data_IF_476882012482
#
_entry.id   IF_476882012482
#
_cell.length_a   1.000
_cell.length_b   1.000
_cell.length_c   1.000
_cell.angle_alpha   90.00
_cell.angle_beta   90.00
_cell.angle_gamma   90.00
#
_symmetry.space_group_name_H-M   'P 1'
#
loop_
_entity.id
_entity.type
_entity.pdbx_description
1 polymer ?
#
# COMPACT_ATOMS: atom_id res chain seq x y z
N UNK A 1 -13.79 11.11 1.23
CA UNK A 1 -13.03 9.93 1.32
C UNK A 1 -12.92 9.14 -0.18
N UNK A 2 -11.85 8.27 -0.02
CA UNK A 2 -10.93 8.53 -1.49
C UNK A 2 -12.71 7.36 -2.21
N UNK A 3 -12.85 6.40 -1.12
CA UNK A 3 -13.73 4.64 -1.86
C UNK A 3 -15.27 5.00 -1.95
N UNK A 4 -16.37 4.13 -2.62
CA UNK A 4 -17.34 4.52 -2.99
C UNK A 4 -17.91 3.92 -1.31
N UNK A 5 -19.42 3.70 -0.79
CA UNK A 5 -20.19 4.01 0.34
C UNK A 5 -19.83 2.09 0.62
N UNK A 6 -20.08 1.56 -0.42
CA UNK A 6 -20.07 -0.07 -1.14
C UNK A 6 -18.85 -0.87 -1.50
N UNK A 7 -17.65 -0.21 -0.95
CA UNK A 7 -16.03 -0.32 -2.14
C UNK A 7 -15.22 -1.79 -1.11
N UNK A 8 -15.48 -2.39 -2.34
CA UNK A 8 -15.19 -4.29 -2.14
C UNK A 8 -13.62 -3.97 -2.56
N UNK A 9 -12.64 -4.48 -0.91
CA UNK A 9 -11.33 -4.78 -0.65
C UNK A 9 -11.14 -6.28 -0.51
N UNK A 10 -9.99 -6.60 -1.45
CA UNK A 10 -9.20 -7.56 -0.67
C UNK A 10 -7.61 -6.85 -0.15
N UNK A 11 -7.43 -7.09 1.10
CA UNK A 11 -5.95 -7.06 1.71
C UNK A 11 -5.51 -7.65 2.05
N UNK A 12 -4.27 -8.61 0.84
CA UNK A 12 -3.86 -9.85 1.58
C UNK A 12 -5.15 -10.98 1.60
N UNK A 13 -5.18 -11.95 2.78
CA UNK A 13 -6.16 -12.78 3.18
C UNK A 13 -7.01 -12.23 3.48
N UNK A 14 -7.32 -10.65 3.58
CA UNK A 14 -8.60 -10.06 4.46
C UNK A 14 -9.22 -9.84 3.08
N UNK A 15 -10.53 -9.66 3.35
CA UNK A 15 -12.03 -9.13 2.75
C UNK A 15 -12.85 -8.57 3.22
N UNK A 16 -12.96 -7.24 2.58
CA UNK A 16 -13.74 -5.45 3.08
C UNK A 16 -14.87 -5.27 2.16
N UNK A 17 -16.13 -5.33 3.07
CA UNK A 17 -16.98 -4.35 2.26
C UNK A 17 -17.23 -2.81 2.73
N UNK A 18 -17.46 -1.99 2.02
CA UNK A 18 -17.67 -0.52 2.53
C UNK A 18 -16.74 -0.02 3.09
N UNK A 19 -17.31 1.63 3.44
CA UNK A 19 -16.56 2.26 4.44
C UNK A 19 -16.09 2.18 5.31
N UNK A 20 -16.88 1.55 6.06
CA UNK A 20 -16.88 1.06 7.88
C UNK A 20 -15.86 0.08 8.07
N UNK A 21 -15.57 -1.18 7.53
CA UNK A 21 -14.79 -2.13 7.34
C UNK A 21 -13.60 -1.67 6.83
N UNK A 22 -13.65 -0.82 6.11
CA UNK A 22 -12.07 0.00 5.71
C UNK A 22 -11.38 0.65 6.41
N UNK A 23 -12.31 1.87 7.28
CA UNK A 23 -11.87 2.65 8.39
C UNK A 23 -11.45 1.95 9.31
N UNK A 24 -12.02 1.07 10.10
CA UNK A 24 -11.57 -0.68 11.10
C UNK A 24 -10.26 -0.54 10.44
N UNK A 25 -10.18 -1.22 9.39
CA UNK A 25 -9.18 -2.05 8.54
C UNK A 25 -8.16 -0.93 8.72
N UNK A 26 -7.65 0.22 8.16
CA UNK A 26 -6.88 1.20 8.15
C UNK A 26 -6.69 1.80 9.31
N UNK A 27 -7.41 1.57 10.74
CA UNK A 27 -6.76 1.97 12.05
C UNK A 27 -6.24 1.05 12.80
N UNK A 28 -6.39 -0.04 12.20
CA UNK A 28 -5.86 -1.11 13.13
C UNK A 28 -4.21 -1.71 12.33
N UNK A 29 -4.09 -1.39 11.32
CA UNK A 29 -2.66 -1.36 10.52
C UNK A 29 -2.10 -0.35 10.87
N UNK A 30 -2.49 1.47 10.59
CA UNK A 30 -1.17 1.84 11.33
C UNK A 30 -1.15 2.41 12.74
N UNK A 31 -1.71 1.21 13.59
CA UNK A 31 -1.24 1.22 15.01
C UNK A 31 -0.22 -0.03 15.11
N UNK A 32 0.14 -0.47 14.00
CA UNK A 32 0.82 -1.93 14.25
C UNK A 32 2.25 -1.38 13.03
N UNK A 33 1.50 -0.78 12.31
CA UNK A 33 3.20 -0.28 11.31
C UNK A 33 3.70 1.03 11.34
N UNK A 34 4.70 1.04 12.24
CA UNK A 34 5.14 2.55 12.49
C UNK A 34 6.43 3.13 12.11
N UNK A 35 6.03 4.16 11.49
CA UNK A 35 7.42 4.79 10.73
C UNK A 35 6.72 4.19 9.38
N UNK A 36 5.75 4.54 8.85
CA UNK A 36 4.98 3.97 7.48
C UNK A 36 5.69 5.06 6.52
N UNK A 37 5.90 4.67 5.40
CA UNK A 37 6.69 5.58 4.06
C UNK A 37 6.62 4.89 2.86
N UNK A 38 5.58 5.56 2.20
CA UNK A 38 5.00 4.49 1.23
C UNK A 38 5.69 5.38 -0.66
N UNK A 39 5.59 4.65 -1.68
CA UNK A 39 6.08 4.87 -2.84
C UNK A 39 5.46 3.87 -3.42
N UNK A 40 4.50 4.39 -4.45
CA UNK A 40 3.43 3.78 -5.90
C UNK A 40 4.10 4.19 -6.61
N UNK A 41 4.22 3.32 -7.66
CA UNK A 41 4.29 3.36 -9.46
C UNK A 41 2.81 3.00 -10.36
N UNK A 42 3.06 3.39 -11.56
CA UNK A 42 2.16 3.05 -12.15
C UNK A 42 2.82 1.74 -12.76
N UNK A 43 1.70 0.70 -13.04
CA UNK A 43 2.27 -0.52 -13.32
C UNK A 43 1.48 -0.70 -15.12
N UNK A 44 0.07 -0.49 -15.05
CA UNK A 44 -0.65 -0.11 -16.22
C UNK A 44 -1.92 0.54 -15.99
N UNK A 45 -2.49 0.78 -16.65
CA UNK A 45 -3.95 1.49 -16.55
C UNK A 45 -5.16 0.69 -18.30
N UNK A 46 -5.64 0.44 -17.99
CA UNK A 46 -7.18 0.40 -19.17
C UNK A 46 -8.59 1.22 -18.28
N UNK A 47 -8.94 2.06 -19.46
CA UNK A 47 -10.13 2.49 -18.93
C UNK A 47 -10.23 3.23 -17.66
N UNK A 48 -11.50 2.58 -16.67
CA UNK A 48 -11.22 3.05 -15.26
C UNK A 48 -10.51 1.84 -14.40
N UNK A 49 -9.81 1.24 -14.71
CA UNK A 49 -9.06 0.46 -14.13
C UNK A 49 -7.28 0.77 -14.05
N UNK A 50 -6.37 0.76 -13.23
CA UNK A 50 -5.31 1.31 -12.42
C UNK A 50 -4.54 -0.02 -11.99
N UNK A 51 -3.68 -0.34 -12.52
CA UNK A 51 -2.98 -1.35 -11.83
C UNK A 51 -1.57 -0.68 -10.93
N UNK A 52 -0.84 -0.65 -9.98
CA UNK A 52 0.46 0.14 -9.12
C UNK A 52 0.83 -0.94 -8.78
N UNK A 53 2.47 -0.97 -9.02
CA UNK A 53 3.01 -1.38 -7.83
C UNK A 53 3.69 -0.63 -6.86
N UNK A 54 3.92 -1.28 -5.02
CA UNK A 54 4.15 -0.43 -4.59
C UNK A 54 5.27 -0.87 -3.87
N UNK A 55 5.94 -0.23 -2.81
CA UNK A 55 6.96 -0.46 -1.46
C UNK A 55 6.66 0.57 -0.39
N UNK A 56 6.81 -0.20 0.80
CA UNK A 56 6.58 0.62 2.19
C UNK A 56 7.44 0.09 2.73
N UNK A 57 8.19 0.85 3.95
CA UNK A 57 8.73 0.84 4.86
C UNK A 57 8.17 0.81 6.49
N UNK A 58 8.33 -0.16 7.05
CA UNK A 58 7.45 0.20 8.60
C UNK A 58 8.29 -0.72 9.62
N UNK A 59 8.00 0.03 10.92
CA UNK A 59 8.58 -1.09 11.82
C UNK A 59 7.78 -1.62 12.79
N UNK A 60 7.82 -2.82 13.27
CA UNK A 60 6.53 -3.31 14.69
C UNK A 60 7.33 -3.38 15.80
N UNK A 61 6.45 -3.47 16.56
CA UNK A 61 6.63 -2.88 17.86
C UNK A 61 7.55 -3.59 18.68
N UNK A 62 8.17 -4.25 18.35
CA UNK A 62 9.69 -4.35 18.62
C UNK A 62 10.89 -3.90 17.94
N UNK A 63 10.43 -2.62 17.57
CA UNK A 63 11.57 -1.82 16.47
C UNK A 63 11.66 -2.79 14.93
N UNK A 64 12.03 -3.91 15.15
CA UNK A 64 12.34 -4.43 13.61
C UNK A 64 11.45 -3.73 12.12
N UNK A 65 12.29 -3.17 11.68
CA UNK A 65 12.03 -2.56 9.99
C UNK A 65 11.98 -4.17 8.98
N UNK A 66 10.62 -3.71 8.51
CA UNK A 66 10.34 -4.44 7.19
C UNK A 66 9.88 -3.49 6.18
N UNK A 67 10.20 -4.22 5.07
CA UNK A 67 9.78 -3.43 3.92
C UNK A 67 8.84 -4.67 3.22
N UNK A 68 7.70 -3.89 2.77
CA UNK A 68 6.49 -5.10 1.90
C UNK A 68 6.69 -4.59 0.55
N UNK A 69 6.76 -5.28 -0.19
CA UNK A 69 6.63 -5.20 -2.12
C UNK A 69 5.48 -5.88 -2.04
N UNK A 70 4.33 -4.85 -3.27
CA UNK A 70 3.36 -5.24 -3.64
C UNK A 70 2.80 -4.75 -4.54
N UNK A 71 1.58 -4.93 -5.18
CA UNK A 71 0.63 -4.68 -6.38
C UNK A 71 -0.46 -4.73 -6.01
N UNK A 72 -1.00 -3.93 -6.45
CA UNK A 72 -2.60 -3.86 -6.45
C UNK A 72 -3.40 -3.04 -7.94
N UNK A 73 -4.71 -3.74 -7.75
CA UNK A 73 -5.71 -3.10 -8.55
C UNK A 73 -6.86 -2.60 -7.92
N UNK A 74 -7.04 -1.39 -9.09
CA UNK A 74 -8.24 -0.34 -8.15
C UNK A 74 -8.86 -0.22 -9.51
N UNK A 75 -10.49 -0.60 -9.33
CA UNK A 75 -11.26 -0.30 -10.44
C UNK A 75 -11.99 1.16 -10.07
N UNK A 76 -12.57 2.35 -10.57
CA UNK A 76 -13.20 3.75 -10.47
C UNK A 76 -14.44 3.18 -10.89
N UNK A 77 -15.65 4.10 -10.08
CA UNK A 77 -16.87 4.55 -10.62
C UNK A 77 -16.62 5.90 -11.21
N UNK A 78 -18.01 6.02 -11.89
CA UNK A 78 -18.13 6.93 -12.97
C UNK A 78 -17.83 8.03 -12.25
N UNK A 79 -18.36 8.17 -10.69
CA UNK A 79 -18.54 9.21 -9.93
C UNK A 79 -16.70 10.23 -9.22
N UNK A 80 -15.29 9.05 -9.64
CA UNK A 80 -13.82 9.03 -9.77
C UNK A 80 -13.91 8.19 -8.89
N UNK A 81 -14.23 7.79 -7.77
CA UNK A 81 -14.65 7.26 -6.47
C UNK A 81 -13.81 5.78 -6.35
N UNK A 82 -13.21 5.04 -5.79
CA UNK A 82 -12.42 3.52 -5.93
C UNK A 82 -13.88 2.67 -5.44
N UNK A 83 -14.11 1.50 -6.23
CA UNK A 83 -15.23 0.85 -5.94
C UNK A 83 -14.84 0.10 -5.73
N UNK A 84 -13.42 -0.81 -6.37
CA UNK A 84 -12.70 -1.88 -6.13
C UNK A 84 -11.05 -1.70 -5.81
N UNK A 85 -10.68 -2.56 -4.61
CA UNK A 85 -8.90 -2.49 -4.61
C UNK A 85 -8.93 -4.09 -3.96
N UNK A 86 -7.83 -4.61 -4.63
CA UNK A 86 -7.15 -5.87 -4.59
C UNK A 86 -6.19 -5.50 -4.22
N UNK A 87 -5.15 -6.11 -3.28
CA UNK A 87 -3.97 -5.72 -3.06
C UNK A 87 -3.23 -7.11 -2.52
N UNK A 88 -2.02 -7.49 -3.30
CA UNK A 88 -1.21 -8.84 -2.45
C UNK A 88 0.02 -7.75 -2.23
N UNK A 89 0.80 -8.18 -1.28
CA UNK A 89 1.79 -8.05 -0.38
C UNK A 89 2.80 -8.71 0.02
N UNK A 90 4.20 -8.36 0.00
CA UNK A 90 5.16 -9.85 0.96
C UNK A 90 5.78 -8.67 1.43
N UNK A 91 6.40 -8.75 3.12
CA UNK A 91 6.82 -8.36 3.89
C UNK A 91 8.22 -9.35 3.75
N UNK A 92 9.19 -8.12 4.32
CA UNK A 92 10.29 -8.88 4.47
C UNK A 92 11.72 -8.21 5.20
N UNK A 93 12.04 -8.68 6.01
CA UNK A 93 12.77 -8.02 6.92
C UNK A 93 14.01 -7.39 6.70
N UNK A 94 14.22 -6.31 6.95
CA UNK A 94 15.35 -5.52 6.46
C UNK A 94 15.85 -4.68 8.01
N UNK A 95 17.13 -4.17 8.26
CA UNK A 95 18.15 -3.63 8.77
C UNK A 95 17.53 -2.26 8.48
N UNK A 96 18.16 -1.31 9.63
CA UNK A 96 18.19 0.16 9.47
C UNK A 96 18.66 1.00 8.11
N UNK A 97 20.44 -0.50 8.28
CA UNK A 97 20.87 0.46 7.14
C UNK A 97 20.24 0.25 5.53
N UNK A 98 19.84 -1.06 5.22
CA UNK A 98 18.72 -0.93 3.96
C UNK A 98 17.54 -0.42 3.55
N UNK A 99 17.02 0.13 4.61
CA UNK A 99 16.08 1.05 4.41
C UNK A 99 16.10 2.38 3.46
N UNK A 100 15.18 2.46 2.81
CA UNK A 100 15.12 3.30 1.30
C UNK A 100 14.57 4.54 2.12
N UNK A 101 13.41 4.44 2.87
CA UNK A 101 12.74 5.53 3.46
C UNK A 101 13.23 6.04 4.57
N UNK A 102 14.20 6.45 4.70
CA UNK A 102 14.26 7.20 6.04
C UNK A 102 13.72 8.38 6.22
N UNK A 103 13.58 9.65 7.33
CA UNK A 103 13.52 10.99 7.48
C UNK A 103 14.12 11.81 6.58
N UNK A 104 13.94 13.27 5.96
CA UNK A 104 13.56 13.59 5.31
C UNK A 104 14.03 13.11 3.54
N UNK A 105 13.74 12.15 3.21
CA UNK A 105 14.07 11.34 1.98
C UNK A 105 13.04 11.69 1.43
N UNK A 106 12.96 11.77 0.10
CA UNK A 106 11.33 11.94 -0.99
C UNK A 106 11.43 10.92 -1.56
N UNK A 107 10.64 10.08 -0.86
CA UNK A 107 10.28 8.52 -1.10
C UNK A 107 10.21 8.16 -2.88
N UNK A 108 9.76 9.50 -3.46
CA UNK A 108 9.56 8.83 -5.27
C UNK A 108 11.16 9.83 -5.91
N UNK A 109 12.09 10.32 -5.59
CA UNK A 109 13.11 10.41 -5.43
C UNK A 109 14.17 9.41 -5.44
N UNK A 110 14.16 8.14 -4.80
CA UNK A 110 14.95 6.79 -4.25
C UNK A 110 15.00 6.51 -6.14
N UNK A 111 16.34 5.90 -5.93
CA UNK A 111 16.81 5.00 -6.96
C UNK A 111 16.77 3.53 -6.32
N UNK A 112 15.55 2.98 -6.72
CA UNK A 112 15.06 1.44 -6.68
C UNK A 112 15.47 0.70 -7.62
N UNK A 113 16.66 -0.05 -7.93
CA UNK A 113 17.26 -0.76 -8.90
C UNK A 113 16.71 -2.28 -9.59
N UNK A 114 16.59 -2.20 -10.76
CA UNK A 114 16.04 -3.61 -11.33
C UNK A 114 15.54 -4.48 -11.06
N UNK A 115 16.93 -5.09 -9.63
CA UNK A 115 16.64 -6.39 -8.73
C UNK A 115 15.34 -6.08 -7.79
N UNK A 116 14.61 -5.16 -7.88
CA UNK A 116 14.01 -5.09 -6.97
C UNK A 116 12.02 -4.43 -7.85
N UNK A 117 12.64 -4.22 -8.74
CA UNK A 117 11.30 -4.68 -9.66
C UNK A 117 10.27 -5.89 -9.95
#
# INVERSE_FOLDING_TARGET
>A
MAYTPDSIWRNRSTFLTGRDEIKQFLSDKWKRENGYRLRKELFAFTDNKIAVQFWYEWYDEAGQWWRTYGLEDWTFAENGLMRKRQMSGNDIKISDAERWFKDGVDVNAVDISEKHW
#
